data_IF_752161225644
#
_entry.id   IF_752161225644
#
_cell.length_a   1.000
_cell.length_b   1.000
_cell.length_c   1.000
_cell.angle_alpha   90.00
_cell.angle_beta   90.00
_cell.angle_gamma   90.00
#
_symmetry.space_group_name_H-M   'P 1'
#
loop_
_entity.id
_entity.type
_entity.pdbx_description
1 polymer ?
#
# COMPACT_ATOMS: atom_id res chain seq x y z
N UNK A 1 -17.82 -4.57 -28.46
CA UNK A 1 -18.27 -3.94 -28.89
C UNK A 1 -18.61 -3.22 -28.22
N UNK A 2 -19.31 -3.41 -26.41
CA UNK A 2 -19.70 -2.53 -25.59
C UNK A 2 -18.49 -1.93 -24.75
N UNK A 3 -17.83 -2.44 -24.93
CA UNK A 3 -16.02 -1.77 -23.98
C UNK A 3 -15.32 -1.04 -25.00
N UNK A 4 -15.14 -0.84 -26.04
CA UNK A 4 -14.81 0.23 -26.80
C UNK A 4 -16.27 1.64 -27.47
N UNK A 5 -17.41 1.29 -27.14
CA UNK A 5 -18.29 2.25 -26.97
C UNK A 5 -18.67 3.42 -26.11
N UNK A 6 -17.84 2.38 -24.66
CA UNK A 6 -17.94 3.05 -23.26
C UNK A 6 -16.88 4.21 -22.76
N UNK A 7 -15.77 3.84 -23.88
CA UNK A 7 -14.91 4.77 -23.61
C UNK A 7 -14.62 5.85 -23.86
N UNK A 8 -15.09 5.17 -26.12
CA UNK A 8 -15.37 6.52 -26.68
C UNK A 8 -16.54 7.05 -26.64
N UNK A 9 -17.38 7.18 -26.07
CA UNK A 9 -18.83 8.11 -25.34
C UNK A 9 -18.14 9.05 -24.26
N UNK A 10 -17.27 8.41 -23.11
CA UNK A 10 -16.34 9.02 -22.38
C UNK A 10 -15.33 10.21 -22.86
N UNK A 11 -14.78 9.56 -23.67
CA UNK A 11 -13.60 10.45 -24.29
C UNK A 11 -14.45 11.37 -25.13
N UNK A 12 -15.79 10.96 -26.27
CA UNK A 12 -16.10 12.03 -26.65
C UNK A 12 -17.09 12.96 -26.00
N UNK A 13 -17.59 12.80 -24.94
CA UNK A 13 -18.40 13.59 -23.88
C UNK A 13 -17.33 14.63 -23.10
N UNK A 14 -16.22 14.32 -23.02
CA UNK A 14 -14.97 14.85 -22.94
C UNK A 14 -14.23 16.00 -23.71
N UNK A 15 -14.20 15.53 -24.78
CA UNK A 15 -14.23 16.65 -26.12
C UNK A 15 -14.84 17.51 -26.02
N UNK A 16 -16.24 16.65 -26.26
CA UNK A 16 -17.62 18.06 -26.44
C UNK A 16 -17.45 19.11 -25.10
N UNK A 17 -16.89 18.44 -23.65
CA UNK A 17 -17.28 19.54 -22.67
C UNK A 17 -16.24 20.30 -22.65
N UNK A 18 -14.84 19.90 -23.13
CA UNK A 18 -13.78 20.86 -23.89
C UNK A 18 -13.78 22.27 -24.77
N UNK A 19 -14.28 21.08 -25.64
CA UNK A 19 -15.15 22.39 -26.93
C UNK A 19 -16.21 23.40 -26.53
N UNK A 20 -16.68 22.90 -25.34
CA UNK A 20 -18.10 23.71 -24.75
C UNK A 20 -17.48 25.03 -23.76
N UNK A 21 -17.19 26.22 -24.27
CA UNK A 21 -17.42 27.34 -23.68
C UNK A 21 -16.25 28.30 -23.49
N UNK A 22 -16.42 29.27 -24.97
CA UNK A 22 -15.49 30.73 -24.50
C UNK A 22 -15.84 31.60 -23.48
N UNK A 23 -16.47 31.89 -22.48
CA UNK A 23 -16.70 32.64 -21.74
C UNK A 23 -15.64 31.95 -20.38
N UNK A 24 -15.43 30.83 -19.99
CA UNK A 24 -14.08 30.66 -18.98
C UNK A 24 -12.80 30.97 -19.85
N UNK A 25 -12.58 30.56 -20.96
CA UNK A 25 -11.46 31.19 -22.13
C UNK A 25 -11.42 32.42 -21.76
N UNK A 26 -12.58 32.96 -22.30
CA UNK A 26 -12.22 35.05 -22.11
C UNK A 26 -12.19 35.52 -20.72
N UNK A 27 -12.33 34.64 -19.80
CA UNK A 27 -12.68 35.16 -18.67
C UNK A 27 -10.94 34.66 -17.96
N UNK A 28 -10.75 33.75 -18.03
CA UNK A 28 -9.12 33.19 -18.25
C UNK A 28 -7.78 33.87 -18.64
N UNK A 29 -8.29 34.15 -20.24
CA UNK A 29 -7.38 35.39 -21.17
C UNK A 29 -7.50 36.81 -20.14
N UNK A 30 -8.64 37.55 -19.61
CA UNK A 30 -8.37 38.56 -19.04
C UNK A 30 -7.58 38.21 -17.42
N UNK A 31 -7.70 37.80 -16.72
CA UNK A 31 -6.93 37.40 -16.17
C UNK A 31 -5.23 37.21 -15.90
N UNK A 32 -5.08 36.11 -17.49
CA UNK A 32 -3.98 35.86 -17.90
C UNK A 32 -3.11 37.73 -18.35
N UNK A 33 -3.89 38.30 -18.89
CA UNK A 33 -3.24 39.50 -19.53
C UNK A 33 -3.26 40.57 -18.54
N UNK A 34 -4.30 40.39 -17.53
CA UNK A 34 -4.11 41.31 -16.13
C UNK A 34 -2.93 40.97 -15.30
N UNK A 35 -2.69 40.02 -14.96
CA UNK A 35 -2.10 39.50 -13.97
C UNK A 35 -1.04 38.60 -14.03
N UNK A 36 0.47 39.29 -13.80
CA UNK A 36 1.56 37.97 -14.48
C UNK A 36 1.57 36.92 -13.49
N UNK A 37 0.98 36.70 -12.31
CA UNK A 37 1.27 36.08 -11.11
C UNK A 37 0.10 35.09 -11.82
N UNK A 38 -0.76 34.92 -11.95
CA UNK A 38 -1.36 34.64 -13.22
C UNK A 38 -1.25 33.47 -14.18
N UNK A 39 -0.44 34.51 -15.08
CA UNK A 39 0.26 33.73 -15.99
C UNK A 39 1.38 33.25 -15.89
N UNK A 40 2.09 33.04 -15.29
CA UNK A 40 3.21 32.28 -14.65
C UNK A 40 2.35 30.72 -14.15
N UNK A 41 1.32 30.97 -12.91
CA UNK A 41 0.33 30.49 -12.48
C UNK A 41 0.01 29.22 -13.68
N UNK A 42 -0.39 29.66 -15.17
CA UNK A 42 -0.81 29.21 -16.18
C UNK A 42 0.03 28.17 -16.99
N UNK A 43 1.27 28.87 -16.94
CA UNK A 43 2.36 28.47 -17.41
C UNK A 43 2.39 27.22 -16.96
N UNK A 44 3.19 27.47 -15.50
CA UNK A 44 3.61 26.03 -14.53
C UNK A 44 2.54 24.97 -14.93
N UNK A 45 1.07 25.30 -14.99
CA UNK A 45 0.13 24.27 -14.72
C UNK A 45 -0.43 23.24 -16.16
N UNK A 46 0.17 24.40 -17.27
CA UNK A 46 0.40 23.40 -18.66
C UNK A 46 1.96 22.39 -18.60
N UNK A 47 2.58 23.34 -17.98
CA UNK A 47 4.16 22.14 -17.64
C UNK A 47 3.67 21.06 -17.17
N UNK A 48 3.05 21.15 -16.09
CA UNK A 48 3.06 20.06 -15.12
C UNK A 48 1.56 19.04 -15.76
N UNK A 49 1.06 19.53 -16.63
CA UNK A 49 0.25 19.01 -17.45
C UNK A 49 0.72 18.08 -18.61
N UNK A 50 1.63 19.04 -19.22
CA UNK A 50 2.66 17.87 -20.33
C UNK A 50 3.64 16.99 -19.15
N UNK A 51 4.00 17.34 -18.50
CA UNK A 51 5.44 16.39 -17.39
C UNK A 51 4.43 15.18 -17.11
N UNK A 52 2.88 15.19 -16.32
CA UNK A 52 2.04 14.27 -16.40
C UNK A 52 1.50 13.46 -17.43
N UNK A 53 1.16 14.23 -18.73
CA UNK A 53 1.36 12.98 -19.81
C UNK A 53 2.07 12.25 -20.44
N UNK A 54 3.39 12.92 -20.36
CA UNK A 54 4.24 12.13 -20.19
C UNK A 54 4.97 11.12 -19.60
N UNK A 55 4.93 11.21 -18.32
CA UNK A 55 4.60 10.30 -17.16
C UNK A 55 3.86 9.57 -17.50
N UNK A 56 2.42 9.17 -17.93
CA UNK A 56 1.63 8.54 -18.19
C UNK A 56 1.91 8.15 -19.07
N UNK A 57 2.50 8.20 -20.23
CA UNK A 57 2.95 7.62 -21.52
C UNK A 57 4.00 6.74 -21.58
N UNK A 58 4.93 7.35 -20.33
CA UNK A 58 6.21 6.40 -20.26
C UNK A 58 5.49 5.26 -19.20
N UNK A 59 4.55 5.32 -18.20
CA UNK A 59 4.11 4.13 -17.22
C UNK A 59 3.52 3.38 -18.27
N UNK A 60 2.75 3.69 -19.26
CA UNK A 60 2.01 2.55 -20.86
C UNK A 60 3.01 1.89 -21.24
N UNK A 61 3.73 2.39 -21.41
CA UNK A 61 5.24 1.68 -22.39
C UNK A 61 5.69 0.52 -21.41
N UNK A 62 5.80 0.74 -19.98
CA UNK A 62 6.71 0.16 -18.59
C UNK A 62 5.65 -1.17 -18.77
N UNK A 63 4.53 -0.48 -18.50
CA UNK A 63 3.19 -1.59 -18.52
C UNK A 63 2.87 -2.57 -19.54
N UNK A 64 3.33 -2.15 -20.86
CA UNK A 64 2.93 -3.38 -21.25
C UNK A 64 4.16 -4.49 -21.65
N UNK A 65 5.50 -3.53 -21.36
CA UNK A 65 6.62 -5.02 -21.62
C UNK A 65 6.50 -5.48 -20.10
N UNK A 66 5.76 -4.91 -18.98
CA UNK A 66 5.95 -6.09 -17.73
C UNK A 66 5.35 -7.12 -18.19
N UNK A 67 6.34 -8.26 -17.50
CA UNK A 67 5.75 -9.27 -17.18
C UNK A 67 6.45 -10.25 -15.76
N UNK A 68 5.01 -10.80 -15.39
CA UNK A 68 5.46 -11.66 -14.40
C UNK A 68 6.59 -12.57 -14.21
N UNK A 69 7.64 -12.91 -13.39
CA UNK A 69 8.59 -13.65 -12.94
C UNK A 69 8.20 -14.91 -13.16
N UNK A 70 8.39 -16.26 -13.99
CA UNK A 70 7.79 -17.81 -14.28
C UNK A 70 7.89 -18.04 -12.85
N UNK A 71 7.11 -18.79 -12.47
CA UNK A 71 7.02 -19.66 -11.47
C UNK A 71 8.35 -21.14 -11.42
N UNK A 72 8.47 -20.90 -10.33
CA UNK A 72 9.94 -22.15 -10.24
C UNK A 72 9.13 -23.81 -9.93
N UNK A 73 9.77 -24.41 -9.99
CA UNK A 73 9.41 -26.23 -9.95
C UNK A 73 10.45 -25.94 -8.50
N UNK A 74 9.45 -26.65 -7.46
CA UNK A 74 9.89 -27.53 -6.55
C UNK A 74 11.51 -27.48 -5.86
N UNK A 75 11.90 -28.04 -7.24
CA UNK A 75 13.89 -28.07 -6.26
C UNK A 75 13.65 -27.01 -6.77
N UNK A 76 13.87 -25.77 -7.59
CA UNK A 76 14.41 -24.76 -7.22
C UNK A 76 13.78 -23.03 -6.34
N UNK A 77 13.11 -23.78 -5.19
CA UNK A 77 12.09 -22.86 -4.85
C UNK A 77 12.94 -22.75 -3.22
N UNK A 78 13.07 -21.74 -2.47
CA UNK A 78 13.57 -21.83 -1.41
C UNK A 78 13.22 -22.10 -0.66
N UNK A 79 14.35 -21.81 0.45
CA UNK A 79 13.45 -22.51 1.92
C UNK A 79 12.59 -21.27 2.15
N UNK A 80 11.54 -21.18 2.56
CA UNK A 80 10.73 -19.62 2.72
C UNK A 80 10.17 -19.63 4.52
N UNK A 81 10.17 -18.59 5.16
CA UNK A 81 9.45 -18.40 6.37
C UNK A 81 8.50 -17.41 6.18
N UNK A 82 7.47 -18.01 6.40
CA UNK A 82 6.15 -17.11 6.41
C UNK A 82 5.60 -16.72 7.76
N UNK A 83 5.66 -14.98 8.20
CA UNK A 83 5.32 -14.26 9.15
C UNK A 83 3.58 -13.88 9.10
N UNK A 84 3.18 -14.38 9.89
CA UNK A 84 1.58 -13.25 10.23
C UNK A 84 1.87 -12.64 11.54
N UNK A 85 1.81 -11.43 11.63
CA UNK A 85 1.75 -11.07 13.43
C UNK A 85 -0.20 -10.48 13.34
N UNK A 86 -0.36 -10.46 14.45
CA UNK A 86 -1.93 -10.64 14.85
C UNK A 86 -1.88 -9.38 16.31
N UNK A 87 -2.89 -8.77 15.82
CA UNK A 87 -3.26 -7.71 17.18
C UNK A 87 -4.89 -7.69 17.02
N UNK A 88 -5.53 -8.25 17.95
CA UNK A 88 -7.33 -8.27 18.06
C UNK A 88 -7.59 -8.62 17.07
N UNK A 89 -7.83 -9.74 16.36
CA UNK A 89 -7.75 -10.40 14.76
C UNK A 89 -9.08 -11.60 15.12
N UNK A 90 -9.30 -12.03 16.53
CA UNK A 90 -10.13 -13.22 16.65
C UNK A 90 -10.26 -14.06 15.82
N UNK A 91 -11.38 -14.66 15.25
CA UNK A 91 -11.22 -15.85 14.53
C UNK A 91 -10.55 -15.80 13.05
N UNK A 92 -10.20 -14.05 12.82
CA UNK A 92 -10.17 -14.10 11.02
C UNK A 92 -8.39 -14.65 10.92
N UNK A 93 -7.81 -14.81 12.29
CA UNK A 93 -6.30 -15.04 12.20
C UNK A 93 -6.33 -16.68 11.55
N UNK A 94 -7.21 -17.32 12.17
CA UNK A 94 -7.33 -18.77 11.38
C UNK A 94 -7.50 -19.17 9.91
N UNK A 95 -8.26 -18.32 9.40
CA UNK A 95 -8.69 -18.35 8.25
C UNK A 95 -7.30 -17.78 7.51
N UNK A 96 -6.70 -16.45 7.79
CA UNK A 96 -5.18 -16.59 6.89
C UNK A 96 -4.15 -17.88 7.03
N UNK A 97 -3.51 -18.38 8.20
CA UNK A 97 -3.19 -19.82 8.64
C UNK A 97 -3.03 -20.41 7.44
N UNK A 98 -4.58 -21.25 7.84
CA UNK A 98 -5.07 -22.21 7.09
C UNK A 98 -5.06 -21.61 5.47
N UNK A 99 -4.89 -20.55 4.88
CA UNK A 99 -4.83 -20.24 3.48
C UNK A 99 -2.91 -19.94 3.30
N UNK A 100 -2.50 -19.62 4.06
CA UNK A 100 -0.76 -20.08 4.28
C UNK A 100 -0.35 -20.97 3.98
N UNK A 101 -0.87 -22.34 4.85
CA UNK A 101 -0.51 -23.33 4.93
C UNK A 101 -1.09 -24.54 3.91
N UNK A 102 -2.39 -24.02 3.56
CA UNK A 102 -2.52 -24.68 2.01
C UNK A 102 -2.19 -24.41 0.75
N UNK A 103 -1.13 -23.34 0.64
CA UNK A 103 -0.26 -23.15 -0.88
C UNK A 103 0.43 -24.64 -1.07
N UNK A 104 0.58 -24.18 -2.47
CA UNK A 104 0.87 -25.38 -3.11
C UNK A 104 2.87 -24.79 -2.96
N UNK A 105 3.37 -24.88 -1.89
CA UNK A 105 4.42 -25.16 -1.80
C UNK A 105 5.31 -26.13 -0.84
N UNK A 106 6.38 -27.55 -0.99
CA UNK A 106 6.96 -27.80 -0.38
C UNK A 106 6.80 -27.61 0.91
N UNK A 107 6.22 -28.90 1.79
CA UNK A 107 5.94 -28.61 3.11
C UNK A 107 7.53 -28.52 3.90
N UNK A 108 8.89 -29.23 3.19
CA UNK A 108 9.76 -29.29 3.53
C UNK A 108 10.47 -27.96 3.96
N UNK A 109 10.25 -27.17 2.83
CA UNK A 109 10.71 -25.73 2.55
C UNK A 109 9.82 -24.94 2.89
N UNK A 110 8.69 -24.71 4.10
CA UNK A 110 8.04 -23.74 4.89
C UNK A 110 7.49 -24.14 5.90
N UNK A 111 8.26 -22.78 6.20
CA UNK A 111 7.98 -22.71 8.06
C UNK A 111 6.60 -21.64 7.96
N UNK A 112 5.80 -21.62 8.85
CA UNK A 112 4.51 -20.62 9.04
C UNK A 112 4.64 -20.48 10.55
N UNK A 113 4.96 -19.37 10.57
CA UNK A 113 4.96 -18.58 12.33
C UNK A 113 3.79 -17.51 12.38
N UNK A 114 2.90 -18.06 13.50
CA UNK A 114 2.04 -16.89 14.20
C UNK A 114 2.64 -16.17 14.77
N UNK A 115 2.74 -14.44 14.95
CA UNK A 115 2.95 -13.97 16.31
C UNK A 115 1.83 -12.80 16.86
N UNK A 116 1.39 -13.21 18.07
CA UNK A 116 0.51 -12.02 18.87
C UNK A 116 1.18 -11.04 19.54
N UNK A 117 1.15 -10.06 19.01
CA UNK A 117 1.60 -8.90 19.52
C UNK A 117 0.93 -8.43 20.83
N UNK A 118 0.54 -9.04 21.93
CA UNK A 118 0.10 -9.23 23.33
C UNK A 118 -1.61 -8.79 22.60
N UNK A 119 -2.53 -9.59 22.68
CA UNK A 119 -3.49 -9.11 21.85
C UNK A 119 -4.85 -9.29 23.63
N UNK A 120 -5.91 -8.39 23.46
CA UNK A 120 -6.65 -8.18 24.57
C UNK A 120 -7.73 -9.52 24.08
N UNK A 121 -8.03 -9.63 23.49
CA UNK A 121 -8.97 -10.78 22.37
C UNK A 121 -8.64 -11.84 22.49
N UNK A 122 -9.59 -12.95 21.92
CA UNK A 122 -9.41 -14.46 21.99
C UNK A 122 -8.56 -14.72 20.40
N UNK A 123 -7.53 -13.58 20.00
CA UNK A 123 -6.76 -13.57 19.11
C UNK A 123 -5.88 -15.29 19.22
N UNK A 124 -5.09 -15.08 20.21
CA UNK A 124 -4.19 -15.94 21.18
C UNK A 124 -4.81 -17.43 21.08
N UNK A 125 -5.88 -17.62 21.53
CA UNK A 125 -6.58 -19.03 21.39
C UNK A 125 -7.00 -19.38 19.95
N UNK A 126 -7.22 -18.59 19.27
CA UNK A 126 -7.06 -18.98 17.56
C UNK A 126 -5.80 -19.13 17.20
N UNK A 127 -4.96 -18.83 17.56
CA UNK A 127 -3.53 -19.27 17.42
C UNK A 127 -3.01 -20.62 17.42
N UNK A 128 -3.58 -20.63 19.17
CA UNK A 128 -3.25 -21.88 19.22
C UNK A 128 -4.38 -23.17 18.30
N UNK A 129 -4.92 -22.49 18.28
CA UNK A 129 -6.53 -23.36 17.66
C UNK A 129 -5.68 -23.67 16.23
N UNK A 130 -4.88 -23.11 15.54
CA UNK A 130 -4.40 -22.73 14.45
C UNK A 130 -3.32 -23.80 14.69
N UNK A 131 -2.48 -23.87 15.43
CA UNK A 131 -1.39 -25.01 15.36
C UNK A 131 -1.63 -26.28 15.85
N UNK A 132 -2.80 -26.46 16.59
CA UNK A 132 -3.34 -27.87 16.82
C UNK A 132 -3.74 -28.63 15.33
N UNK A 133 -4.42 -27.54 14.90
CA UNK A 133 -5.70 -28.08 13.76
C UNK A 133 -4.41 -27.80 12.19
N UNK A 134 -3.28 -27.42 12.23
CA UNK A 134 -2.78 -27.36 11.29
C UNK A 134 -1.66 -28.56 11.22
N UNK A 135 -1.50 -29.18 12.53
CA UNK A 135 -0.65 -30.87 12.82
C UNK A 135 1.07 -30.49 13.42
N UNK A 136 0.89 -29.28 13.89
CA UNK A 136 2.18 -28.13 13.85
C UNK A 136 2.88 -27.69 13.17
N UNK A 137 1.93 -27.32 11.75
CA UNK A 137 2.70 -26.90 11.00
C UNK A 137 3.34 -25.49 10.98
N UNK A 138 2.12 -24.92 11.73
CA UNK A 138 2.72 -23.40 12.33
C UNK A 138 3.15 -23.33 13.50
N UNK A 139 3.65 -22.45 13.79
CA UNK A 139 4.44 -22.16 15.07
C UNK A 139 3.84 -20.73 15.81
N UNK A 140 3.54 -20.65 16.49
CA UNK A 140 2.98 -19.48 17.61
C UNK A 140 3.84 -19.35 18.82
N UNK A 141 4.23 -17.62 18.97
CA UNK A 141 4.75 -17.08 19.27
C UNK A 141 3.58 -15.79 20.33
N UNK A 142 3.34 -15.48 21.45
CA UNK A 142 2.99 -14.32 22.60
C UNK A 142 3.91 -13.59 22.72
N UNK A 143 4.03 -12.20 22.22
CA UNK A 143 4.46 -11.37 22.78
C UNK A 143 3.84 -10.79 24.58
N UNK A 144 4.36 -10.35 25.55
CA UNK A 144 3.75 -9.85 26.66
C UNK A 144 2.87 -8.85 26.96
N UNK A 145 3.17 -8.22 25.80
CA UNK A 145 3.00 -6.67 25.94
C UNK A 145 2.56 -6.09 24.24
N UNK A 146 1.48 -5.26 23.81
CA UNK A 146 1.40 -4.70 22.69
C UNK A 146 2.85 -3.54 22.52
N UNK A 147 3.30 -4.08 21.44
CA UNK A 147 4.63 -3.07 21.16
C UNK A 147 4.56 -2.42 19.48
N UNK A 148 3.15 -2.77 18.85
CA UNK A 148 2.85 -2.37 17.58
C UNK A 148 3.12 -3.75 16.62
N UNK A 149 2.64 -3.59 15.44
CA UNK A 149 3.22 -4.95 14.07
C UNK A 149 4.69 -4.93 13.73
N UNK A 150 5.72 -4.05 13.76
CA UNK A 150 7.10 -3.82 13.71
C UNK A 150 7.29 -5.12 14.76
N UNK A 151 7.32 -4.64 16.18
CA UNK A 151 7.36 -5.97 17.10
C UNK A 151 7.01 -7.14 16.64
N UNK A 152 6.04 -7.05 16.49
CA UNK A 152 5.79 -8.58 16.03
C UNK A 152 6.47 -9.38 15.06
N UNK A 153 6.92 -8.28 13.95
CA UNK A 153 7.26 -8.78 12.35
C UNK A 153 8.64 -8.85 13.02
N UNK A 154 9.78 -8.18 13.86
CA UNK A 154 10.97 -8.34 14.23
C UNK A 154 11.27 -10.24 15.45
N UNK A 155 10.47 -9.81 15.92
CA UNK A 155 9.97 -11.26 16.66
C UNK A 155 10.08 -12.58 15.33
N UNK A 156 9.51 -12.67 14.62
CA UNK A 156 9.25 -13.61 13.68
C UNK A 156 10.52 -13.57 12.72
N UNK A 157 11.07 -12.55 12.19
CA UNK A 157 12.78 -12.23 11.71
C UNK A 157 13.91 -12.91 12.11
N UNK A 158 13.69 -12.82 13.53
CA UNK A 158 14.69 -13.01 14.40
C UNK A 158 14.14 -15.36 14.66
N UNK A 159 13.26 -15.13 14.54
CA UNK A 159 13.26 -17.16 14.33
C UNK A 159 12.72 -17.70 13.21
N UNK A 160 12.86 -16.65 11.75
CA UNK A 160 13.17 -17.13 10.22
C UNK A 160 14.15 -18.34 10.03
N UNK A 161 13.67 -19.50 9.58
CA UNK A 161 14.84 -20.57 9.27
C UNK A 161 15.03 -20.33 7.66
N UNK A 162 14.20 -19.74 6.96
CA UNK A 162 14.48 -19.74 5.34
C UNK A 162 15.00 -18.38 5.06
N UNK A 163 15.89 -19.02 3.59
CA UNK A 163 16.57 -18.05 2.96
C UNK A 163 15.71 -16.80 2.65
N UNK A 164 14.42 -16.65 2.52
CA UNK A 164 13.37 -15.90 2.15
C UNK A 164 12.22 -15.87 3.42
N UNK A 165 11.75 -15.11 3.62
CA UNK A 165 11.11 -14.27 4.69
C UNK A 165 9.54 -13.82 4.08
N UNK A 166 8.78 -14.02 3.95
CA UNK A 166 7.22 -13.50 3.87
C UNK A 166 6.63 -13.07 5.15
N UNK A 167 6.04 -12.06 4.67
CA UNK A 167 4.97 -11.31 5.70
C UNK A 167 3.48 -10.98 5.34
N UNK A 168 2.40 -11.87 6.13
CA UNK A 168 1.13 -11.14 5.55
C UNK A 168 0.45 -10.80 6.59
N UNK A 169 -0.38 -9.80 6.50
CA UNK A 169 -1.35 -9.54 7.60
C UNK A 169 -2.31 -10.90 7.96
N UNK A 170 -2.50 -10.43 9.31
CA UNK A 170 -3.56 -11.68 9.71
C UNK A 170 -4.97 -11.11 9.56
N UNK A 171 -5.17 -10.51 9.11
CA UNK A 171 -6.67 -10.74 7.77
C UNK A 171 -6.73 -10.71 6.33
N UNK A 172 -5.83 -11.29 6.22
CA UNK A 172 -5.64 -11.43 4.40
C UNK A 172 -5.65 -12.69 4.32
N UNK A 173 -6.36 -13.37 2.98
CA UNK A 173 -6.15 -14.71 2.97
C UNK A 173 -5.56 -14.89 1.19
N UNK A 174 -4.49 -15.77 0.66
CA UNK A 174 -3.59 -15.98 -0.05
C UNK A 174 -4.68 -17.21 -1.18
N UNK A 175 -4.02 -16.61 -2.98
CA UNK A 175 -4.18 -17.64 -3.64
C UNK A 175 -3.48 -19.54 -3.43
N UNK A 176 -3.92 -20.12 -4.18
CA UNK A 176 -3.00 -21.03 -3.69
C UNK A 176 -1.58 -21.37 -4.39
N UNK A 177 -1.33 -20.75 -5.73
CA UNK A 177 0.09 -20.55 -6.18
C UNK A 177 0.78 -19.21 -5.36
N UNK A 178 0.08 -18.85 -4.51
CA UNK A 178 0.75 -17.22 -4.36
C UNK A 178 1.92 -17.19 -3.93
N UNK A 179 2.65 -18.00 -2.99
CA UNK A 179 3.60 -18.22 -2.06
C UNK A 179 4.71 -18.51 -3.17
N UNK A 180 4.77 -20.17 -3.96
CA UNK A 180 5.86 -20.59 -5.17
C UNK A 180 5.73 -18.97 -6.20
N UNK A 181 4.60 -17.92 -6.26
CA UNK A 181 5.05 -17.42 -7.50
C UNK A 181 5.57 -16.08 -6.87
N UNK A 182 5.00 -15.60 -5.32
CA UNK A 182 6.01 -14.34 -4.96
C UNK A 182 7.42 -14.66 -4.61
N UNK A 183 7.84 -15.90 -4.67
CA UNK A 183 9.50 -16.07 -4.06
C UNK A 183 10.17 -16.37 -5.37
N UNK A 184 9.72 -17.04 -6.28
CA UNK A 184 9.64 -17.04 -7.45
C UNK A 184 11.32 -16.17 -8.15
N UNK A 185 10.55 -14.98 -8.17
CA UNK A 185 11.66 -14.06 -8.58
C UNK A 185 13.30 -13.81 -7.97
N UNK A 186 13.39 -14.31 -6.61
CA UNK A 186 14.49 -14.66 -6.21
C UNK A 186 15.34 -15.22 -6.74
N UNK A 187 15.24 -16.47 -7.37
CA UNK A 187 15.66 -17.77 -7.84
C UNK A 187 16.10 -17.18 -9.07
N UNK A 188 15.19 -16.15 -10.19
CA UNK A 188 15.89 -15.70 -11.29
C UNK A 188 16.88 -14.43 -10.86
N UNK A 189 16.64 -13.18 -10.62
CA UNK A 189 17.63 -12.88 -9.56
C UNK A 189 18.26 -12.17 -8.54
N UNK A 190 19.53 -12.37 -8.29
CA UNK A 190 20.06 -12.64 -7.12
C UNK A 190 19.81 -10.97 -6.30
N UNK A 191 19.90 -9.61 -7.43
CA UNK A 191 19.56 -8.60 -6.66
C UNK A 191 18.72 -8.20 -6.41
N UNK A 192 18.02 -9.03 -6.66
CA UNK A 192 16.48 -8.47 -5.72
C UNK A 192 16.24 -8.75 -4.19
N UNK A 193 16.16 -8.08 -3.58
CA UNK A 193 15.87 -7.77 -2.20
C UNK A 193 14.97 -7.81 -1.72
N UNK A 194 13.56 -7.47 -2.38
CA UNK A 194 11.97 -7.72 -1.94
C UNK A 194 11.07 -7.78 -3.24
N UNK A 195 10.37 -8.25 -2.71
CA UNK A 195 9.23 -8.44 -3.86
C UNK A 195 7.77 -8.29 -3.22
N UNK A 196 6.64 -7.23 -3.94
CA UNK A 196 5.39 -7.20 -3.45
C UNK A 196 4.44 -7.92 -4.06
N UNK A 197 3.48 -8.76 -3.50
CA UNK A 197 2.65 -9.24 -4.00
C UNK A 197 1.69 -8.58 -4.18
N UNK A 198 0.65 -8.86 -5.11
CA UNK A 198 -0.52 -8.64 -5.57
C UNK A 198 -1.93 -8.11 -4.58
N UNK A 199 -2.83 -7.02 -3.82
CA UNK A 199 -3.13 -6.99 -2.69
C UNK A 199 -4.60 -6.60 -3.62
N UNK A 200 -5.49 -7.77 -3.20
CA UNK A 200 -7.06 -7.22 -3.37
C UNK A 200 -8.02 -7.24 -2.67
N UNK A 201 -9.12 -6.89 -2.64
CA UNK A 201 -10.27 -6.29 -1.71
C UNK A 201 -10.72 -7.99 -1.35
N UNK A 202 -11.12 -8.29 -0.47
CA UNK A 202 -11.61 -9.56 0.24
C UNK A 202 -13.34 -9.10 0.25
N UNK A 203 -13.45 -8.44 1.36
CA UNK A 203 -14.87 -8.27 1.80
C UNK A 203 -15.84 -6.95 0.59
N UNK A 204 -16.04 -7.47 -0.75
CA UNK A 204 -16.39 -7.10 -1.39
C UNK A 204 -18.48 -6.70 -1.23
N UNK A 205 -18.58 -8.03 -0.59
CA UNK A 205 -20.35 -7.97 -0.07
C UNK A 205 -20.05 -6.61 1.21
N UNK A 206 -19.48 -5.95 1.53
CA UNK A 206 -19.78 -5.30 3.13
C UNK A 206 -20.06 -3.58 2.64
N UNK A 207 -20.49 -3.19 1.22
CA UNK A 207 -20.86 -2.03 0.77
C UNK A 207 -19.89 -1.80 -0.29
N UNK A 208 -20.34 0.08 -1.06
CA UNK A 208 -20.29 0.73 -1.88
C UNK A 208 -18.43 0.95 -1.98
N UNK A 209 -17.69 1.00 -0.60
CA UNK A 209 -16.58 1.88 0.05
C UNK A 209 -15.71 0.61 -0.61
N UNK A 210 -15.87 -0.89 -0.33
CA UNK A 210 -15.17 -1.71 -0.46
C UNK A 210 -14.82 -2.23 -2.20
N UNK A 211 -15.98 -2.20 -2.64
CA UNK A 211 -15.93 -1.86 -4.30
C UNK A 211 -15.11 -1.28 -4.94
N UNK A 212 -15.35 -0.03 -4.20
CA UNK A 212 -14.42 1.27 -5.03
C UNK A 212 -13.20 0.96 -4.84
N UNK A 213 -12.78 0.79 -3.82
CA UNK A 213 -11.07 0.28 -3.47
C UNK A 213 -10.74 -1.14 -4.22
N UNK A 214 -11.53 -1.63 -4.41
CA UNK A 214 -11.00 -3.19 -5.02
C UNK A 214 -10.77 -2.34 -6.88
N UNK A 215 -11.26 -1.07 -7.38
CA UNK A 215 -11.13 -1.08 -8.82
C UNK A 215 -9.98 0.19 -8.10
N UNK A 216 -9.65 1.00 -7.26
CA UNK A 216 -8.22 1.74 -7.05
C UNK A 216 -7.39 0.72 -6.58
N UNK A 217 -7.72 -0.32 -6.07
CA UNK A 217 -6.60 -1.15 -6.14
C UNK A 217 -5.64 -1.91 -6.88
N UNK A 218 -6.88 -2.48 -7.91
CA UNK A 218 -6.53 -2.91 -8.94
C UNK A 218 -5.45 -2.06 -10.04
N UNK A 219 -5.76 -0.71 -10.15
CA UNK A 219 -5.14 -0.11 -11.06
C UNK A 219 -3.67 0.39 -9.75
N UNK A 220 -3.35 0.44 -8.65
CA UNK A 220 -2.16 0.41 -8.01
C UNK A 220 -1.65 0.10 -7.67
N UNK A 221 -2.03 -1.84 -8.05
CA UNK A 221 -1.07 -2.95 -7.99
C UNK A 221 -1.11 -3.26 -9.48
N UNK A 222 -1.73 -3.39 -10.20
CA UNK A 222 -1.80 -3.73 -11.43
C UNK A 222 -0.92 -3.12 -12.40
N UNK A 223 -1.26 -1.95 -12.39
CA UNK A 223 -0.66 -0.73 -13.10
C UNK A 223 0.84 0.05 -12.87
N UNK A 224 0.25 0.39 -11.26
CA UNK A 224 1.52 1.23 -10.87
C UNK A 224 2.51 0.60 -10.10
N UNK A 225 2.49 -0.55 -9.58
CA UNK A 225 3.37 -1.37 -9.22
C UNK A 225 4.25 -1.92 -10.43
N UNK A 226 3.51 -2.91 -11.06
CA UNK A 226 4.06 -3.15 -12.47
C UNK A 226 4.90 -2.38 -13.06
N UNK A 227 4.78 -0.80 -13.14
CA UNK A 227 5.40 0.15 -13.89
C UNK A 227 6.90 0.40 -13.56
N UNK A 228 6.51 0.23 -11.52
CA UNK A 228 7.76 0.54 -10.58
C UNK A 228 8.57 -0.63 -10.92
N UNK A 229 8.13 -1.59 -10.91
CA UNK A 229 8.95 -3.22 -10.98
C UNK A 229 10.04 -3.13 -12.22
N UNK A 230 9.62 -2.74 -13.60
CA UNK A 230 9.88 -1.92 -14.83
C UNK A 230 11.38 -1.61 -14.43
N UNK A 231 11.25 -0.18 -13.49
CA UNK A 231 12.70 -0.15 -13.15
C UNK A 231 13.12 -0.33 -11.73
N UNK A 232 13.17 -1.80 -11.45
CA UNK A 232 13.76 -2.12 -10.33
C UNK A 232 13.61 -1.21 -8.96
N UNK A 233 12.35 -0.45 -8.85
CA UNK A 233 12.08 0.79 -7.80
C UNK A 233 10.49 0.67 -7.21
N UNK A 234 10.39 -0.91 -6.93
CA UNK A 234 8.52 -0.12 -6.25
C UNK A 234 9.07 -0.08 -4.99
N UNK A 235 8.16 0.86 -4.44
CA UNK A 235 8.42 2.07 -3.49
C UNK A 235 8.07 1.71 -1.94
N UNK A 236 7.08 0.40 -2.08
CA UNK A 236 6.60 -0.26 -0.92
C UNK A 236 6.07 -1.06 -1.17
N UNK A 237 6.21 -2.52 -0.74
CA UNK A 237 6.07 -3.44 -0.88
C UNK A 237 4.28 -3.16 0.77
N UNK A 238 3.80 -4.04 0.19
CA UNK A 238 2.16 -3.80 1.18
C UNK A 238 2.61 -4.97 2.27
N UNK A 239 2.10 -4.54 3.51
CA UNK A 239 1.97 -5.15 4.86
C UNK A 239 1.30 -6.38 4.61
N UNK A 240 0.27 -6.84 3.73
CA UNK A 240 -0.83 -7.86 3.16
C UNK A 240 0.16 -8.86 2.52
N UNK A 241 0.81 -8.19 1.81
CA UNK A 241 2.00 -9.46 1.32
C UNK A 241 3.22 -9.07 0.90
N UNK A 242 4.14 -9.48 1.62
CA UNK A 242 5.66 -9.28 0.79
C UNK A 242 6.56 -10.16 0.78
N UNK A 243 7.73 -10.42 0.18
CA UNK A 243 9.04 -11.30 0.53
C UNK A 243 10.39 -10.65 0.44
N UNK A 244 10.87 -11.23 1.30
CA UNK A 244 12.06 -10.33 1.61
C UNK A 244 13.50 -11.46 1.65
N UNK A 245 14.70 -11.42 0.61
CA UNK A 245 15.67 -11.92 1.36
C UNK A 245 16.27 -11.82 2.68
N UNK A 246 16.03 -12.97 3.59
CA UNK A 246 16.49 -12.99 4.69
C UNK A 246 17.41 -12.40 5.17
N UNK A 247 18.60 -12.86 4.54
CA UNK A 247 19.98 -11.98 4.98
C UNK A 247 19.97 -10.84 5.01
N UNK A 248 19.09 -10.35 3.94
CA UNK A 248 19.10 -8.39 3.30
C UNK A 248 18.03 -7.92 4.06
N UNK A 249 17.04 -8.47 4.85
CA UNK A 249 16.50 -8.08 6.15
C UNK A 249 16.93 -8.25 7.57
N UNK A 250 17.98 -8.96 7.97
CA UNK A 250 18.75 -9.23 8.90
C UNK A 250 20.00 -7.97 8.96
N UNK A 251 20.47 -7.32 7.63
CA UNK A 251 21.14 -6.29 7.83
C UNK A 251 20.87 -5.08 8.28
N UNK A 252 19.54 -4.88 7.68
CA UNK A 252 18.59 -3.22 8.03
C UNK A 252 18.00 -3.57 9.31
N UNK A 253 17.99 -4.74 10.04
CA UNK A 253 17.07 -5.00 10.52
C UNK A 253 16.69 -4.39 11.95
N UNK A 254 18.65 -3.61 12.43
CA UNK A 254 18.85 -2.91 14.07
C UNK A 254 18.02 -1.63 13.78
N UNK A 255 18.46 -1.14 11.98
CA UNK A 255 18.35 0.63 11.82
C UNK A 255 16.90 0.51 11.51
N UNK A 256 16.19 -0.20 11.24
CA UNK A 256 14.15 -0.69 10.72
C UNK A 256 13.81 -0.21 12.23
N UNK A 257 14.04 -1.19 13.00
CA UNK A 257 13.60 -0.93 14.07
C UNK A 257 13.81 0.28 15.24
N UNK A 258 14.90 1.11 14.80
CA UNK A 258 15.26 2.11 15.67
C UNK A 258 15.00 2.89 14.95
N UNK A 259 14.14 3.20 13.88
CA UNK A 259 13.88 4.33 12.80
C UNK A 259 12.94 5.19 13.94
N UNK A 260 13.19 6.54 13.60
CA UNK A 260 12.89 7.43 14.25
C UNK A 260 12.74 8.47 12.93
N UNK A 261 11.72 9.54 13.29
CA UNK A 261 11.33 10.86 12.75
C UNK A 261 10.91 11.65 13.83
N UNK A 262 11.60 13.24 13.34
CA UNK A 262 11.57 14.13 14.74
C UNK A 262 12.16 13.64 15.68
N UNK A 263 13.16 13.44 15.61
CA UNK A 263 13.16 12.64 17.29
C UNK A 263 11.97 11.45 18.21
N UNK A 264 11.08 11.22 17.56
CA UNK A 264 10.28 10.04 17.82
C UNK A 264 10.59 8.98 17.56
N UNK A 265 10.36 7.39 17.74
CA UNK A 265 9.97 6.38 17.38
C UNK A 265 9.15 6.17 15.74
N UNK A 266 9.27 5.91 14.82
CA UNK A 266 8.32 5.94 13.69
C UNK A 266 7.16 4.10 13.73
N UNK A 267 6.72 4.39 14.12
CA UNK A 267 5.40 3.14 14.63
C UNK A 267 3.94 2.90 13.13
N UNK A 268 4.58 3.35 12.46
CA UNK A 268 4.05 3.32 11.14
C UNK A 268 3.97 3.13 9.97
N UNK A 269 4.01 1.90 8.76
CA UNK A 269 4.22 2.45 7.74
C UNK A 269 6.09 1.44 7.53
N UNK A 270 6.05 0.16 8.01
CA UNK A 270 7.18 -0.29 8.74
C UNK A 270 7.37 -1.06 7.00
N UNK A 271 6.16 -1.26 6.58
CA UNK A 271 6.53 -2.58 5.29
C UNK A 271 7.28 -0.98 4.20
N UNK A 272 6.75 -0.18 4.03
CA UNK A 272 7.78 1.37 2.79
C UNK A 272 9.12 1.64 3.71
N UNK A 273 9.37 1.59 4.83
CA UNK A 273 10.44 2.12 5.75
C UNK A 273 11.48 0.87 5.45
N UNK A 274 11.33 -0.82 5.26
CA UNK A 274 12.01 -1.87 4.76
C UNK A 274 12.59 -1.67 3.43
N UNK A 275 11.48 -1.41 2.92
CA UNK A 275 11.62 -1.27 1.54
C UNK A 275 12.95 -0.47 0.77
N UNK A 276 12.31 0.48 1.64
CA UNK A 276 13.95 2.03 1.75
C UNK A 276 14.74 1.59 1.75
N UNK A 277 15.36 0.79 2.92
CA UNK A 277 16.68 0.37 3.63
C UNK A 277 17.20 -0.66 2.66
N UNK A 278 15.86 -1.30 1.70
CA UNK A 278 16.74 -2.74 1.09
C UNK A 278 16.84 -2.18 -0.44
N UNK A 279 16.52 -1.28 -1.27
CA UNK A 279 17.18 -0.52 -1.85
C UNK A 279 17.87 0.90 -1.64
N UNK A 280 18.13 0.82 -0.13
CA UNK A 280 19.43 1.86 -0.26
C UNK A 280 20.48 1.35 0.09
N UNK A 281 20.39 0.02 0.12
CA UNK A 281 21.20 -1.36 0.76
C UNK A 281 22.06 -1.58 -1.29
N UNK A 282 21.36 -1.46 -2.38
CA UNK A 282 21.68 -1.31 -3.53
C UNK A 282 20.90 -2.60 -4.22
N UNK A 283 19.93 -3.16 -3.47
CA UNK A 283 18.64 -4.04 -3.69
C UNK A 283 18.32 -3.70 -4.92
N UNK A 284 17.48 -4.22 -5.65
CA UNK A 284 16.15 -4.55 -6.02
C UNK A 284 14.72 -4.53 -5.21
N UNK A 285 13.82 -4.01 -5.83
CA UNK A 285 12.41 -4.31 -5.35
C UNK A 285 11.10 -4.14 -6.36
N UNK A 286 10.49 -5.74 -6.60
CA UNK A 286 10.10 -5.68 -7.86
C UNK A 286 8.74 -6.14 -7.13
N UNK A 287 7.78 -6.37 -8.69
CA UNK A 287 5.88 -6.67 -8.25
C UNK A 287 5.89 -7.87 -8.58
N UNK A 288 5.05 -8.91 -8.28
CA UNK A 288 4.64 -10.43 -8.97
C UNK A 288 3.54 -10.18 -8.63
N UNK A 289 3.21 -9.53 -10.05
CA UNK A 289 0.95 -9.15 -10.31
C UNK A 289 0.37 -10.63 -10.24
N UNK A 290 1.18 -12.22 -10.33
CA UNK A 290 0.28 -13.02 -9.87
C UNK A 290 0.10 -13.85 -8.68
N UNK A 291 0.98 -13.26 -7.99
CA UNK A 291 0.96 -13.64 -6.30
C UNK A 291 -0.06 -12.62 -5.80
N UNK A 292 -1.55 -13.57 -5.68
CA UNK A 292 -2.34 -12.51 -5.12
C UNK A 292 -2.84 -12.74 -3.65
N UNK A 293 -3.19 -11.71 -3.17
CA UNK A 293 -3.59 -12.08 -1.50
C UNK A 293 -5.17 -11.21 -1.51
N UNK A 294 -6.25 -11.52 -0.87
CA UNK A 294 -7.16 -10.95 -0.19
C UNK A 294 -7.22 -10.35 0.91
N UNK A 295 -7.34 -9.16 1.03
CA UNK A 295 -6.97 -8.41 2.66
C UNK A 295 -8.66 -7.93 2.50
N UNK A 296 -8.77 -7.56 4.29
CA UNK A 296 -10.38 -6.81 4.18
C UNK A 296 -9.67 -5.29 4.26
N UNK A 297 -10.74 -4.59 4.02
CA UNK A 297 -10.69 -2.82 3.90
C UNK A 297 -11.91 -2.41 4.80
N UNK A 298 -11.41 -1.04 5.36
CA UNK A 298 -12.87 -0.57 6.10
C UNK A 298 -14.16 -0.54 5.61
N UNK A 299 -15.24 -1.05 5.75
CA UNK A 299 -16.34 -0.70 5.37
C UNK A 299 -17.08 1.17 5.12
N UNK A 300 -16.92 1.41 6.41
CA UNK A 300 -17.55 2.68 7.01
C UNK A 300 -16.22 3.65 6.77
N UNK A 301 -16.74 5.05 6.74
CA UNK A 301 -15.74 6.51 5.95
C UNK A 301 -14.78 6.52 6.97
N UNK A 302 -15.14 6.73 8.54
CA UNK A 302 -14.26 6.50 9.43
C UNK A 302 -13.14 5.81 9.87
N UNK A 303 -13.25 4.58 9.16
CA UNK A 303 -12.21 3.55 9.18
C UNK A 303 -11.42 4.01 8.27
N UNK A 304 -12.06 3.85 6.96
CA UNK A 304 -11.54 4.55 5.75
C UNK A 304 -10.55 5.40 6.44
N UNK A 305 -10.62 6.30 6.73
CA UNK A 305 -9.79 8.25 6.35
C UNK A 305 -9.09 7.41 7.93
N UNK A 306 -9.03 6.65 8.89
CA UNK A 306 -8.04 6.47 9.68
C UNK A 306 -6.64 5.45 8.67
N UNK A 307 -7.56 4.50 7.95
CA UNK A 307 -6.58 3.84 7.21
C UNK A 307 -5.89 4.42 6.16
N UNK A 308 -6.26 5.69 5.54
CA UNK A 308 -5.96 6.43 4.63
C UNK A 308 -4.44 7.17 5.31
N UNK A 309 -4.98 8.17 6.39
CA UNK A 309 -4.37 8.89 7.00
C UNK A 309 -3.24 8.34 7.70
N UNK A 310 -3.04 7.07 8.06
CA UNK A 310 -1.95 5.88 8.54
C UNK A 310 -0.83 6.19 7.17
N UNK A 311 -1.50 5.32 5.99
CA UNK A 311 -0.44 5.04 4.89
C UNK A 311 -0.12 6.75 4.05
N UNK A 312 -0.44 7.43 4.20
CA UNK A 312 -0.72 9.23 3.61
C UNK A 312 0.60 9.93 4.31
N UNK A 313 0.89 9.32 6.30
CA UNK A 313 2.00 9.59 7.35
C UNK A 313 2.74 9.01 6.52
N UNK A 314 2.90 7.90 6.65
CA UNK A 314 3.79 6.81 6.66
C UNK A 314 4.95 7.32 4.94
N UNK A 315 3.58 7.27 3.83
CA UNK A 315 4.10 7.84 2.07
C UNK A 315 5.19 9.45 2.53
N UNK A 316 4.46 10.52 3.48
CA UNK A 316 5.36 11.38 3.82
C UNK A 316 6.97 11.53 3.88
N UNK A 317 6.91 10.33 5.19
CA UNK A 317 8.23 9.66 5.86
C UNK A 317 9.15 9.54 5.01
N UNK A 318 8.62 8.28 4.81
CA UNK A 318 9.34 7.51 3.85
C UNK A 318 9.51 7.96 2.31
N UNK A 319 8.92 8.96 1.96
CA UNK A 319 9.34 9.86 0.54
C UNK A 319 10.95 10.92 1.02
N UNK A 320 10.45 11.19 2.07
CA UNK A 320 11.67 11.87 2.85
C UNK A 320 12.75 11.31 3.12
N UNK A 321 12.99 10.13 3.43
CA UNK A 321 13.76 8.98 3.79
C UNK A 321 13.90 8.86 2.59
N UNK A 322 13.69 8.24 1.43
CA UNK A 322 14.11 8.42 -0.29
C UNK A 322 14.55 8.93 -0.27
N UNK A 323 14.69 10.56 -0.63
CA UNK A 323 15.34 11.31 -1.14
C UNK A 323 16.88 11.33 -0.98
N UNK A 324 16.94 11.11 0.64
CA UNK A 324 18.08 11.32 1.08
C UNK A 324 19.53 9.85 0.45
N UNK A 325 19.16 9.42 -0.18
CA UNK A 325 19.82 8.12 -1.15
C UNK A 325 19.78 8.12 -2.92
N UNK A 326 18.60 8.52 -2.81
CA UNK A 326 17.98 8.57 -4.60
C UNK A 326 18.56 9.47 -5.72
N UNK A 327 18.98 10.09 -5.04
CA UNK A 327 20.10 11.18 -5.63
C UNK A 327 21.77 10.87 -5.76
N UNK A 328 22.04 9.78 -5.09
CA UNK A 328 23.19 9.12 -5.12
C UNK A 328 23.10 8.19 -5.90
N UNK A 329 24.49 7.22 -6.09
CA UNK A 329 24.35 5.98 -6.85
C UNK A 329 24.83 5.05 -5.82
N UNK A 330 23.22 4.70 -5.53
CA UNK A 330 23.11 3.82 -4.64
C UNK A 330 23.10 2.34 -5.08
N UNK A 331 23.03 1.87 -6.11
CA UNK A 331 23.50 0.51 -6.74
C UNK A 331 24.04 0.70 -7.90
N UNK A 332 24.50 -0.60 -8.66
CA UNK A 332 25.47 -0.64 -9.35
C UNK A 332 24.65 -0.29 -10.68
N UNK A 333 22.96 -0.48 -11.10
CA UNK A 333 22.27 -0.76 -12.21
C UNK A 333 21.09 0.58 -12.40
N UNK A 334 21.21 1.00 -13.15
CA UNK A 334 20.27 2.39 -13.89
C UNK A 334 19.85 2.90 -12.74
N UNK A 335 19.76 4.55 -12.12
CA UNK A 335 18.80 4.23 -11.09
C UNK A 335 17.74 5.70 -11.88
N UNK A 336 18.03 5.89 -12.91
CA UNK A 336 17.38 6.77 -13.41
C UNK A 336 15.45 7.04 -13.29
N UNK A 337 15.22 5.98 -13.69
CA UNK A 337 13.92 5.18 -12.98
C UNK A 337 13.03 5.28 -11.52
N UNK A 338 14.24 5.12 -11.02
CA UNK A 338 14.07 5.11 -9.47
C UNK A 338 13.84 6.99 -9.45
N UNK A 339 14.50 7.98 -9.96
CA UNK A 339 14.84 9.26 -9.32
C UNK A 339 13.03 9.53 -10.07
N UNK A 340 12.83 9.35 -11.44
CA UNK A 340 11.86 9.90 -12.18
C UNK A 340 10.49 9.62 -11.30
N UNK A 341 10.55 7.94 -10.79
CA UNK A 341 9.52 7.35 -9.80
C UNK A 341 8.89 8.33 -8.12
N UNK A 342 10.34 8.63 -7.76
CA UNK A 342 10.68 9.36 -6.77
C UNK A 342 9.85 11.05 -6.74
N UNK A 343 10.52 11.66 -8.22
CA UNK A 343 9.59 12.87 -8.41
C UNK A 343 8.08 12.68 -8.54
N UNK A 344 7.79 11.95 -9.74
CA UNK A 344 6.46 11.55 -9.29
C UNK A 344 5.67 11.13 -8.36
N UNK A 345 5.85 10.96 -7.28
CA UNK A 345 5.64 10.42 -5.49
C UNK A 345 5.52 11.92 -5.29
N UNK A 346 6.67 12.79 -5.29
CA UNK A 346 6.83 13.62 -4.51
C UNK A 346 5.43 15.32 -5.05
N UNK A 347 5.25 15.17 -6.48
CA UNK A 347 4.65 16.17 -7.45
C UNK A 347 3.18 16.08 -6.29
N UNK A 348 2.04 15.20 -6.44
CA UNK A 348 1.21 14.71 -5.88
C UNK A 348 0.61 15.50 -4.38
N UNK A 349 2.19 15.11 -3.79
CA UNK A 349 2.08 15.15 -2.15
C UNK A 349 2.17 16.88 -2.12
N UNK A 350 3.27 17.64 -3.11
CA UNK A 350 3.14 18.66 -2.67
C UNK A 350 2.56 19.79 -3.50
N UNK A 351 2.43 19.43 -4.69
CA UNK A 351 1.37 20.76 -5.62
C UNK A 351 -0.12 20.32 -5.67
N UNK A 352 -0.45 19.09 -5.33
CA UNK A 352 -2.04 18.43 -4.48
C UNK A 352 -2.39 19.76 -3.80
N UNK A 353 -1.92 19.58 -2.49
CA UNK A 353 -2.36 20.99 -2.13
C UNK A 353 -2.71 22.27 -2.20
N UNK A 354 -1.70 22.90 -3.38
CA UNK A 354 -1.73 23.86 -3.44
C UNK A 354 -2.91 23.76 -4.46
N UNK A 355 -2.99 22.67 -5.48
CA UNK A 355 -3.88 22.98 -6.20
C UNK A 355 -5.56 23.05 -5.24
N UNK A 356 -5.88 21.95 -4.39
CA UNK A 356 -6.74 22.04 -3.84
C UNK A 356 -7.25 23.38 -3.22
N UNK A 357 -6.64 24.45 -2.13
CA UNK A 357 -6.94 25.32 -1.93
C UNK A 357 -7.49 26.41 -3.56
N UNK A 358 -6.60 26.63 -4.47
CA UNK A 358 -6.91 26.97 -5.98
C UNK A 358 -8.52 26.36 -6.51
N UNK A 359 -8.46 25.08 -6.54
CA UNK A 359 -9.40 24.45 -6.55
C UNK A 359 -10.86 24.73 -5.56
N UNK A 360 -10.85 24.85 -4.49
CA UNK A 360 -11.73 26.12 -3.63
C UNK A 360 -11.92 27.22 -3.91
N UNK A 361 -11.27 28.07 -4.13
CA UNK A 361 -11.38 29.22 -4.72
C UNK A 361 -11.62 29.97 -5.89
N UNK A 362 -11.60 28.84 -6.86
CA UNK A 362 -12.35 28.75 -8.32
C UNK A 362 -13.57 28.53 -7.95
N UNK A 363 -14.16 27.21 -7.37
CA UNK A 363 -15.47 27.05 -6.77
C UNK A 363 -16.45 27.95 -5.87
N UNK A 364 -15.78 28.57 -5.10
CA UNK A 364 -16.42 29.40 -4.88
C UNK A 364 -16.77 30.84 -5.55
N UNK A 365 -16.14 31.16 -6.39
CA UNK A 365 -16.00 32.10 -7.73
C UNK A 365 -17.26 31.58 -8.64
N UNK A 366 -16.97 30.73 -9.19
CA UNK A 366 -17.49 30.21 -10.05
C UNK A 366 -18.58 28.62 -10.10
N UNK A 367 -19.39 28.45 -9.14
CA UNK A 367 -19.44 27.31 -8.86
C UNK A 367 -20.22 26.26 -9.78
N UNK A 368 -20.78 26.85 -10.73
CA UNK A 368 -21.73 25.63 -11.53
C UNK A 368 -20.12 25.49 -12.58
N UNK A 369 -20.06 26.64 -13.44
CA UNK A 369 -18.86 26.26 -14.63
C UNK A 369 -17.77 25.42 -14.46
N UNK A 370 -17.20 26.09 -13.24
CA UNK A 370 -15.99 25.47 -12.50
C UNK A 370 -16.41 24.01 -12.12
N UNK A 371 -17.56 23.85 -11.08
CA UNK A 371 -18.05 22.84 -10.87
C UNK A 371 -18.28 21.69 -11.82
N UNK A 372 -18.88 21.79 -12.87
CA UNK A 372 -19.32 21.31 -13.99
C UNK A 372 -17.84 20.46 -14.45
N UNK A 373 -17.06 21.34 -15.03
CA UNK A 373 -15.64 21.14 -15.60
C UNK A 373 -14.31 20.50 -14.53
N UNK A 374 -14.70 20.27 -13.32
CA UNK A 374 -14.17 19.48 -12.21
C UNK A 374 -14.68 18.15 -12.60
N UNK A 375 -15.87 17.96 -12.46
CA UNK A 375 -16.31 16.53 -12.44
C UNK A 375 -16.49 16.05 -13.40
N UNK A 376 -15.97 16.81 -14.35
CA UNK A 376 -15.71 16.41 -16.40
C UNK A 376 -14.67 15.99 -16.54
N UNK A 377 -13.16 16.64 -15.45
CA UNK A 377 -12.10 16.33 -15.61
C UNK A 377 -11.75 15.13 -14.58
N UNK A 378 -12.17 15.22 -13.72
CA UNK A 378 -11.71 13.51 -12.84
C UNK A 378 -12.70 12.82 -13.37
N UNK A 379 -14.12 12.67 -14.21
CA UNK A 379 -14.69 11.20 -14.68
C UNK A 379 -13.10 10.99 -16.01
N UNK A 380 -12.63 11.82 -16.77
CA UNK A 380 -11.55 11.72 -17.77
C UNK A 380 -10.62 10.85 -17.13
N UNK A 381 -10.21 11.43 -15.85
CA UNK A 381 -8.75 11.38 -15.10
C UNK A 381 -8.80 9.63 -14.53
N UNK A 382 -10.44 9.12 -14.61
CA UNK A 382 -10.83 8.18 -13.71
C UNK A 382 -11.01 6.78 -15.56
N UNK A 383 -11.32 7.38 -16.44
CA UNK A 383 -10.54 6.65 -17.20
C UNK A 383 -10.31 5.42 -17.56
N UNK A 384 -8.53 5.58 -17.08
CA UNK A 384 -7.31 4.63 -17.25
C UNK A 384 -7.46 3.61 -15.96
N UNK A 385 -7.79 4.21 -14.85
CA UNK A 385 -8.58 3.19 -13.87
C UNK A 385 -10.01 2.30 -14.49
N UNK A 386 -10.87 2.87 -14.93
CA UNK A 386 -12.31 2.09 -15.18
C UNK A 386 -11.76 1.17 -16.58
N UNK A 387 -10.96 1.27 -17.35
CA UNK A 387 -10.42 0.78 -18.71
C UNK A 387 -9.46 -0.43 -18.15
N UNK A 388 -8.54 -0.24 -17.40
CA UNK A 388 -7.96 -1.46 -16.62
C UNK A 388 -8.64 -2.47 -15.61
N UNK A 389 -9.57 -1.93 -15.06
CA UNK A 389 -10.76 -2.60 -14.54
C UNK A 389 -11.60 -3.84 -15.47
N UNK A 390 -12.21 -3.07 -16.56
CA UNK A 390 -12.98 -3.52 -17.29
C UNK A 390 -12.23 -4.70 -18.05
N UNK A 391 -10.57 -4.04 -18.65
CA UNK A 391 -10.21 -5.00 -19.12
C UNK A 391 -9.51 -6.61 -18.42
N UNK A 392 -9.22 -6.39 -17.12
CA UNK A 392 -9.33 -7.32 -16.24
C UNK A 392 -10.00 -8.49 -15.82
N UNK A 393 -11.33 -7.71 -15.00
CA UNK A 393 -11.99 -8.19 -14.47
C UNK A 393 -13.42 -8.65 -14.96
N UNK A 394 -13.74 -7.80 -16.61
CA UNK A 394 -14.95 -8.05 -17.19
C UNK A 394 -16.34 -7.54 -16.80
N UNK A 395 -15.90 -7.07 -15.74
CA UNK A 395 -17.43 -6.32 -14.86
C UNK A 395 -17.95 -5.32 -14.99
N UNK A 396 -19.08 -4.50 -14.84
CA UNK A 396 -19.68 -3.02 -14.54
C UNK A 396 -18.77 -2.57 -13.59
N UNK A 397 -18.70 -2.87 -12.59
CA UNK A 397 -17.81 -2.15 -11.35
C UNK A 397 -17.12 -1.40 -11.56
N UNK A 398 -15.96 -1.20 -13.12
CA UNK A 398 -15.46 -0.42 -13.46
C UNK A 398 -15.84 0.67 -13.66
N UNK A 399 -17.18 1.37 -13.95
CA UNK A 399 -17.80 2.44 -12.89
C UNK A 399 -17.40 3.41 -12.12
N UNK A 400 -17.17 2.37 -11.35
CA UNK A 400 -16.75 2.73 -9.80
C UNK A 400 -15.62 3.49 -9.56
N UNK A 401 -14.68 3.24 -10.98
CA UNK A 401 -13.89 3.91 -10.87
C UNK A 401 -13.89 5.84 -10.63
N UNK A 402 -15.16 6.14 -11.62
CA UNK A 402 -15.51 7.45 -11.68
C UNK A 402 -16.39 7.68 -10.61
N UNK A 403 -17.30 6.83 -9.56
CA UNK A 403 -17.46 7.27 -8.60
C UNK A 403 -16.48 7.63 -7.24
N UNK A 404 -15.21 6.70 -7.42
CA UNK A 404 -14.09 6.73 -6.27
C UNK A 404 -13.35 7.47 -6.78
N UNK A 405 -13.18 8.36 -7.87
CA UNK A 405 -12.35 9.63 -8.15
C UNK A 405 -13.72 10.88 -7.74
N UNK A 406 -14.63 10.58 -7.62
CA UNK A 406 -15.73 12.07 -6.98
C UNK A 406 -15.55 11.91 -5.39
N UNK A 407 -15.55 10.71 -5.15
CA UNK A 407 -15.80 10.64 -3.66
C UNK A 407 -14.23 10.76 -3.13
N UNK A 408 -13.16 10.21 -3.65
CA UNK A 408 -11.79 11.41 -3.41
C UNK A 408 -11.56 12.64 -2.91
N UNK A 409 -11.88 13.29 -4.52
CA UNK A 409 -12.20 14.52 -4.95
C UNK A 409 -12.80 15.27 -3.31
N UNK A 410 -14.32 14.87 -3.40
CA UNK A 410 -14.86 15.71 -2.11
C UNK A 410 -14.77 15.03 -0.86
N UNK A 411 -14.54 13.72 -0.63
CA UNK A 411 -14.38 13.53 0.77
C UNK A 411 -13.28 12.96 1.22
N UNK A 412 -12.22 13.10 0.56
CA UNK A 412 -10.68 12.26 0.97
C UNK A 412 -9.55 13.20 0.54
N UNK A 413 -9.59 14.00 -0.28
CA UNK A 413 -8.79 14.91 -0.46
C UNK A 413 -7.89 15.88 0.16
N UNK A 414 -8.64 15.94 1.50
CA UNK A 414 -8.29 16.87 2.34
C UNK A 414 -7.18 15.85 3.43
N UNK A 415 -7.00 14.27 3.23
CA UNK A 415 -6.26 13.59 4.03
C UNK A 415 -4.79 13.67 3.74
N UNK A 416 -4.47 14.02 2.10
CA UNK A 416 -3.18 14.22 1.57
C UNK A 416 -2.40 15.87 2.62
N UNK A 417 -3.36 17.11 2.84
CA UNK A 417 -2.65 18.20 3.29
C UNK A 417 -2.99 17.75 4.88
N UNK A 418 -3.50 17.29 5.31
CA UNK A 418 -3.36 16.61 7.12
C UNK A 418 -2.33 15.92 7.60
N UNK A 419 -1.99 14.84 6.25
CA UNK A 419 -0.92 14.15 6.68
C UNK A 419 0.14 14.61 6.30
N UNK A 420 0.47 15.90 5.36
CA UNK A 420 1.54 16.55 5.54
C UNK A 420 2.26 16.84 6.98
N UNK A 421 1.11 17.67 7.30
CA UNK A 421 1.19 19.04 8.68
C UNK A 421 1.87 17.48 10.01
N UNK A 422 0.39 16.38 9.42
CA UNK A 422 0.62 15.65 10.84
C UNK A 422 1.74 14.48 10.92
N UNK A 423 2.54 14.82 9.92
CA UNK A 423 3.31 13.09 9.67
C UNK A 423 4.45 12.98 10.91
N UNK A 424 4.64 13.89 11.74
CA UNK A 424 5.27 13.66 12.74
C UNK A 424 4.67 12.62 13.98
N UNK A 425 3.00 12.35 13.90
CA UNK A 425 2.17 11.81 14.29
C UNK A 425 2.24 9.77 14.37
N UNK A 426 2.40 9.24 15.62
CA UNK A 426 3.19 7.96 15.34
C UNK A 426 1.42 6.80 15.40
N UNK A 427 0.41 7.60 15.93
CA UNK A 427 -0.59 6.49 16.51
C UNK A 427 -1.14 5.25 15.92
N UNK A 428 -1.19 4.49 15.59
CA UNK A 428 -2.10 3.30 15.32
C UNK A 428 -3.64 3.53 15.19
N UNK A 429 -4.04 4.16 14.63
CA UNK A 429 -5.43 4.56 14.36
C UNK A 429 -6.77 3.80 14.30
N UNK A 430 -6.11 2.62 13.99
CA UNK A 430 -6.88 1.58 13.50
C UNK A 430 -7.25 0.62 14.95
N UNK A 431 -8.13 -0.65 14.99
CA UNK A 431 -8.30 -1.93 15.70
C UNK A 431 -7.31 -1.31 17.49
N UNK A 432 -7.69 -0.24 18.20
CA UNK A 432 -8.07 0.01 18.96
C UNK A 432 -9.58 -0.72 19.91
N UNK A 433 -9.54 -1.14 20.83
CA UNK A 433 -10.68 -1.73 21.64
C UNK A 433 -10.95 -0.58 22.07
N UNK A 434 -12.61 -0.31 22.20
CA UNK A 434 -13.14 0.73 23.35
C UNK A 434 -12.77 0.31 24.78
N UNK A 435 -12.69 1.47 25.33
CA UNK A 435 -11.84 1.25 26.68
C UNK A 435 -13.06 0.67 27.74
N UNK A 436 -12.11 -0.45 28.15
CA UNK A 436 -13.31 -1.20 29.31
C UNK A 436 -13.91 0.03 30.05
N UNK A 437 -15.40 -0.12 31.00
CA UNK A 437 -15.87 0.33 31.67
C UNK A 437 -15.21 0.20 33.02
N UNK A 438 -14.64 1.58 33.57
CA UNK A 438 -13.60 1.28 34.50
C UNK A 438 -13.65 0.14 35.81
N UNK A 439 -12.87 -0.69 35.67
CA UNK A 439 -13.13 -1.82 36.97
C UNK A 439 -13.57 -0.99 38.43
N UNK A 440 -14.20 -1.36 39.14
CA UNK A 440 -14.48 -0.91 40.58
C UNK A 440 -12.86 -0.89 41.25
N UNK A 441 -12.38 0.40 41.88
CA UNK A 441 -11.14 0.31 42.29
C UNK A 441 -11.16 -0.85 43.93
N UNK A 442 -10.53 -1.82 43.40
CA UNK A 442 -9.45 -2.15 44.31
C UNK A 442 -8.44 -1.90 45.06
N UNK A 443 -7.72 -2.70 46.46
CA UNK A 443 -6.66 -1.26 46.97
C UNK A 443 -5.66 -2.40 46.72
N UNK A 444 -4.28 -1.81 46.91
CA UNK A 444 -3.53 -1.71 46.18
C UNK A 444 -2.30 -2.96 46.58
N UNK A 445 -2.39 -3.94 46.05
CA UNK A 445 -1.09 -5.37 46.32
C UNK A 445 0.24 -4.76 45.96
N UNK A 446 1.44 -5.37 46.70
CA UNK A 446 2.42 -5.16 46.43
C UNK A 446 3.03 -5.79 45.42
N UNK A 447 4.65 -5.17 45.27
CA UNK A 447 4.94 -5.64 43.95
C UNK A 447 5.80 -7.18 44.44
N UNK A 448 5.57 -8.14 43.22
CA UNK A 448 6.52 -9.12 43.18
C UNK A 448 7.60 -8.84 41.47
N UNK A 449 8.87 -8.90 42.07
CA UNK A 449 9.68 -8.93 40.88
C UNK A 449 9.98 -10.49 40.33
N UNK A 450 10.21 -10.09 38.45
CA UNK A 450 11.00 -11.40 38.10
C UNK A 450 10.62 -10.91 36.34
N UNK A 451 12.14 -10.96 35.53
CA UNK A 451 11.93 -10.60 34.01
C UNK A 451 10.99 -11.86 33.27
N UNK A 452 11.14 -11.34 32.16
CA UNK A 452 10.37 -12.26 31.43
C UNK A 452 10.49 -13.07 30.71
N UNK A 453 10.47 -14.45 31.02
CA UNK A 453 10.68 -15.76 30.46
C UNK A 453 9.08 -15.66 28.90
N UNK A 454 10.14 -15.86 27.92
CA UNK A 454 8.92 -16.16 26.66
C UNK A 454 8.28 -17.56 26.96
N UNK A 455 7.00 -17.72 26.84
CA UNK A 455 6.29 -18.97 26.82
C UNK A 455 6.21 -19.70 25.29
N UNK A 456 6.86 -20.47 25.51
CA UNK A 456 6.49 -21.65 24.34
C UNK A 456 6.20 -22.67 24.39
N UNK A 457 4.73 -22.55 23.83
CA UNK A 457 4.19 -23.50 23.62
C UNK A 457 4.57 -24.66 22.40
N UNK A 458 5.26 -25.75 23.04
CA UNK A 458 5.37 -26.91 21.60
C UNK A 458 4.26 -27.81 21.73
N UNK A 459 3.75 -27.91 21.04
CA UNK A 459 2.66 -28.93 20.72
C UNK A 459 3.48 -29.68 19.98
#
# INVERSE_FOLDING_TARGET
MLKTTMVAVVLAVAVLGIAYNGRLFAWFEALRDRYLAFRILLIAAQALAIVAAAAFVWRVVLFWKYRPAAACPDALLPVCTVIVPAYNEGRGVLETLRSVVANDYPAAKLQVIGVDDGSKDDTWEWLKIAARELKGRVEVYRLPVNRGKRHALYAGFMRARGEVVVTVDSDSVLETATLRRLVSPFVHDRRIGGVAGNVRVHNLSDGLIPRMLDVSFLYSFDFMRSTQSMVNTVMCTPGALAAYRTDVVLKVLDEWMKQTFCGRPANIGEDRAITNLILREGYHVTFQQDAVVYTKVPAGYRGLCRMFIRWARSNVRETIAMCRFTFKRFRTTPVLGARINLLLSILPMTVGPVMLLATVGLLLSMPVMFGAKLLLGSAIAAAAPAALFAWRRRSSDALLAVAYSWFWLFALSWINVYSLVTAHRNGWLTRQLAPEPAAPQTAPQRPLVAGPMLEKVAV
#
